data_IF_612362700020
#
_entry.id   IF_612362700020
#
_cell.length_a   1.000
_cell.length_b   1.000
_cell.length_c   1.000
_cell.angle_alpha   90.00
_cell.angle_beta   90.00
_cell.angle_gamma   90.00
#
_symmetry.space_group_name_H-M   'P 1'
#
loop_
_entity.id
_entity.type
_entity.pdbx_description
1 polymer ?
#
# COMPACT_ATOMS: atom_id res chain seq x y z
N UNK A 1 19.81 -7.62 -14.00
CA UNK A 1 19.64 -6.42 -13.35
C UNK A 1 18.14 -6.01 -12.91
N UNK A 2 17.65 -5.83 -12.08
CA UNK A 2 16.47 -5.41 -11.34
C UNK A 2 15.77 -4.02 -11.21
N UNK A 3 17.28 -3.14 -10.99
CA UNK A 3 17.76 -1.92 -10.61
C UNK A 3 17.70 -0.67 -11.46
N UNK A 4 17.27 -0.83 -12.76
CA UNK A 4 17.10 -0.53 -13.86
C UNK A 4 15.84 -0.33 -14.00
N UNK A 5 15.45 0.67 -15.15
CA UNK A 5 14.37 0.61 -16.42
C UNK A 5 13.80 -0.58 -17.15
N UNK A 6 14.62 -1.72 -17.01
CA UNK A 6 13.86 -2.81 -17.67
C UNK A 6 13.09 -3.87 -16.65
N UNK A 7 12.34 -3.75 -16.99
CA UNK A 7 10.55 -4.77 -16.74
C UNK A 7 10.60 -6.20 -16.71
N UNK A 8 12.03 -6.84 -16.41
CA UNK A 8 12.32 -8.08 -16.24
C UNK A 8 11.88 -9.09 -16.60
N UNK A 9 11.37 -8.50 -18.70
CA UNK A 9 10.99 -9.79 -19.49
C UNK A 9 11.67 -10.51 -19.57
N UNK A 10 12.74 -11.10 -19.26
CA UNK A 10 13.81 -11.99 -19.97
C UNK A 10 13.83 -13.35 -18.41
N UNK A 11 13.60 -12.74 -17.57
CA UNK A 11 12.94 -13.91 -16.24
C UNK A 11 12.39 -14.30 -16.19
N UNK A 12 10.68 -13.70 -16.71
CA UNK A 12 9.86 -14.21 -17.06
C UNK A 12 9.70 -15.53 -18.42
N UNK A 13 10.51 -15.06 -19.73
CA UNK A 13 11.04 -16.36 -20.44
C UNK A 13 12.04 -17.15 -20.54
N UNK A 14 12.29 -16.94 -19.14
CA UNK A 14 13.42 -18.14 -18.71
C UNK A 14 12.93 -18.91 -17.64
N UNK A 15 12.13 -18.76 -16.83
CA UNK A 15 10.75 -18.98 -16.12
C UNK A 15 9.94 -20.12 -16.99
N UNK A 16 9.58 -19.51 -17.95
CA UNK A 16 8.43 -20.31 -18.68
C UNK A 16 9.13 -21.47 -19.68
N UNK A 17 10.26 -21.26 -20.03
CA UNK A 17 11.31 -22.94 -20.49
C UNK A 17 11.58 -23.53 -19.68
N UNK A 18 12.29 -23.01 -18.36
CA UNK A 18 12.62 -23.73 -17.39
C UNK A 18 11.60 -24.34 -16.35
N UNK A 19 10.73 -23.86 -16.23
CA UNK A 19 9.56 -24.26 -15.63
C UNK A 19 10.45 -23.78 -13.89
N UNK A 20 11.49 -23.53 -13.58
CA UNK A 20 11.82 -23.31 -12.15
C UNK A 20 11.84 -21.97 -11.88
N UNK A 21 11.68 -21.79 -10.34
CA UNK A 21 11.24 -20.94 -9.11
C UNK A 21 12.92 -20.10 -9.38
N UNK A 22 12.53 -18.35 -9.65
CA UNK A 22 13.27 -17.33 -9.33
C UNK A 22 13.93 -17.27 -7.57
N UNK A 23 14.85 -17.74 -6.82
CA UNK A 23 15.17 -17.43 -5.73
C UNK A 23 15.30 -15.72 -5.35
N UNK A 24 16.65 -15.37 -5.97
CA UNK A 24 16.96 -14.38 -5.94
C UNK A 24 16.96 -13.26 -7.02
N UNK A 25 17.35 -12.32 -6.96
CA UNK A 25 17.25 -10.55 -7.70
C UNK A 25 18.44 -9.83 -6.92
N UNK A 26 19.20 -9.41 -8.18
CA UNK A 26 20.38 -8.41 -8.26
C UNK A 26 19.37 -6.96 -8.20
N UNK A 27 19.61 -6.20 -7.31
CA UNK A 27 19.23 -4.70 -7.35
C UNK A 27 20.15 -3.68 -7.25
N UNK A 28 21.60 -4.02 -7.38
CA UNK A 28 22.08 -3.25 -8.08
C UNK A 28 23.80 -4.10 -8.33
N UNK A 29 24.76 -3.62 -7.90
CA UNK A 29 26.30 -3.73 -9.14
C UNK A 29 27.09 -4.74 -7.44
N UNK A 30 26.61 -3.87 -6.46
CA UNK A 30 26.95 -3.99 -4.82
C UNK A 30 26.76 -6.16 -4.39
N UNK A 31 27.64 -6.73 -3.72
CA UNK A 31 27.75 -8.43 -3.37
C UNK A 31 26.42 -7.83 -2.53
N UNK A 32 26.02 -7.13 -1.73
CA UNK A 32 24.69 -6.77 -0.62
C UNK A 32 23.94 -6.86 -1.41
N UNK A 33 23.86 -6.36 -2.98
CA UNK A 33 22.21 -5.83 -2.90
C UNK A 33 21.53 -7.14 -3.95
N UNK A 34 22.07 -8.11 -3.81
CA UNK A 34 21.18 -9.65 -3.45
C UNK A 34 20.24 -9.90 -2.94
N UNK A 35 18.72 -9.60 -3.15
CA UNK A 35 17.37 -9.80 -2.51
C UNK A 35 16.71 -10.69 -2.64
N UNK A 36 15.63 -11.29 -1.92
CA UNK A 36 15.21 -12.76 -2.45
C UNK A 36 14.01 -11.86 -3.38
N UNK A 37 13.33 -12.79 -4.34
CA UNK A 37 13.30 -12.55 -5.24
C UNK A 37 11.48 -12.72 -5.48
N UNK A 38 10.75 -11.73 -4.81
CA UNK A 38 9.43 -11.91 -4.68
C UNK A 38 8.34 -11.21 -5.85
N UNK A 39 7.45 -12.25 -6.59
CA UNK A 39 6.86 -12.16 -8.32
C UNK A 39 6.11 -10.70 -7.97
N UNK A 40 5.02 -10.98 -6.74
CA UNK A 40 3.94 -9.78 -6.82
C UNK A 40 4.30 -8.59 -6.60
N UNK A 41 5.75 -8.22 -5.71
CA UNK A 41 5.89 -6.59 -5.84
C UNK A 41 6.86 -6.63 -7.61
N UNK A 42 7.44 -7.24 -8.23
CA UNK A 42 8.51 -7.52 -9.49
C UNK A 42 6.73 -6.62 -10.33
N UNK A 43 5.57 -7.53 -10.76
CA UNK A 43 4.43 -7.20 -11.21
C UNK A 43 3.59 -6.06 -11.17
N UNK A 44 3.72 -5.48 -9.62
CA UNK A 44 3.42 -4.64 -8.80
C UNK A 44 3.69 -3.16 -9.69
N UNK A 45 5.15 -3.39 -9.49
CA UNK A 45 6.31 -2.16 -10.03
C UNK A 45 6.26 -2.32 -11.71
N UNK A 46 6.07 -2.83 -12.49
CA UNK A 46 5.67 -3.37 -13.66
C UNK A 46 4.47 -2.33 -14.21
N UNK A 47 3.89 -2.78 -13.29
CA UNK A 47 2.30 -2.27 -13.60
C UNK A 47 2.29 -0.66 -13.02
N UNK A 48 3.37 0.03 -12.75
CA UNK A 48 3.36 1.09 -12.20
C UNK A 48 2.75 1.26 -11.04
N UNK A 49 2.22 0.47 -10.05
CA UNK A 49 1.53 0.48 -8.92
C UNK A 49 2.99 0.58 -8.04
N UNK A 50 3.98 1.33 -8.26
CA UNK A 50 5.08 1.73 -7.72
C UNK A 50 4.65 2.01 -5.80
N UNK A 51 5.17 1.03 -4.93
CA UNK A 51 5.04 1.08 -3.73
C UNK A 51 4.77 2.14 -2.88
N UNK A 52 3.32 2.97 -2.98
CA UNK A 52 2.74 3.44 -1.44
C UNK A 52 3.01 3.00 -0.38
N UNK A 53 2.76 1.68 -0.17
CA UNK A 53 2.99 1.06 1.38
C UNK A 53 4.50 1.53 1.43
N UNK A 54 5.69 1.45 1.03
CA UNK A 54 6.83 1.64 1.58
C UNK A 54 6.64 2.84 1.95
N UNK A 55 6.41 4.02 1.14
CA UNK A 55 6.06 5.47 1.60
C UNK A 55 5.02 5.96 3.19
N UNK A 56 4.28 5.25 2.99
CA UNK A 56 3.35 4.76 3.96
C UNK A 56 4.09 4.73 5.08
N UNK A 57 4.79 3.27 5.25
CA UNK A 57 5.66 2.65 6.03
C UNK A 57 6.17 3.73 7.16
N UNK A 58 6.81 4.25 6.12
CA UNK A 58 8.20 5.12 6.86
C UNK A 58 7.54 7.15 6.78
N UNK A 59 6.62 7.11 6.42
CA UNK A 59 5.77 8.33 7.02
C UNK A 59 5.58 7.96 7.96
N UNK A 60 4.95 7.07 8.85
CA UNK A 60 4.38 6.79 10.30
C UNK A 60 5.14 6.21 11.11
N UNK A 61 6.51 6.55 10.54
CA UNK A 61 7.74 6.20 11.57
C UNK A 61 8.35 7.43 11.94
N UNK A 62 7.72 8.83 11.47
CA UNK A 62 8.18 9.90 11.30
C UNK A 62 6.96 10.46 11.76
N UNK A 63 5.94 10.21 12.08
CA UNK A 63 4.53 10.80 13.08
C UNK A 63 4.70 10.58 14.46
N UNK A 64 5.75 11.23 15.22
CA UNK A 64 5.50 11.41 16.60
C UNK A 64 4.13 10.93 17.36
N UNK A 65 3.14 11.40 16.64
CA UNK A 65 1.51 11.66 16.99
C UNK A 65 1.25 10.49 16.46
N UNK A 66 1.01 9.28 16.33
CA UNK A 66 -0.45 8.28 16.01
C UNK A 66 -1.10 8.69 16.64
N UNK A 67 -2.34 9.52 15.89
CA UNK A 67 -3.76 9.62 16.38
C UNK A 67 -4.43 8.71 17.41
N UNK A 68 -4.75 8.40 18.64
CA UNK A 68 -4.86 7.31 19.30
C UNK A 68 -6.15 6.47 18.38
N UNK A 69 -5.77 5.84 18.33
CA UNK A 69 -6.10 4.58 17.16
C UNK A 69 -7.03 4.08 18.34
N UNK A 70 -8.52 4.35 19.20
CA UNK A 70 -8.93 3.40 20.29
C UNK A 70 -8.91 1.88 20.19
N UNK A 71 -8.67 1.09 21.16
CA UNK A 71 -8.37 0.27 21.39
C UNK A 71 -9.47 -0.76 21.11
N UNK A 72 -9.78 -1.82 19.88
CA UNK A 72 -10.92 -2.59 19.50
C UNK A 72 -11.77 -2.40 18.50
N UNK A 73 -11.92 -1.58 17.89
CA UNK A 73 -12.58 -1.52 16.47
C UNK A 73 -11.85 -1.26 15.27
N UNK A 74 -12.29 -2.51 14.61
CA UNK A 74 -11.51 -2.65 13.33
C UNK A 74 -11.79 -1.37 12.21
N UNK A 75 -10.30 -0.72 12.08
CA UNK A 75 -10.15 0.21 10.97
C UNK A 75 -11.10 0.23 9.67
N UNK A 76 -12.00 1.30 9.70
CA UNK A 76 -13.31 0.85 8.65
C UNK A 76 -12.90 2.30 7.81
N UNK A 77 -13.76 2.11 6.56
CA UNK A 77 -13.59 2.88 5.53
C UNK A 77 -13.59 4.41 6.73
N UNK A 78 -14.54 4.81 7.51
CA UNK A 78 -14.89 5.77 7.44
C UNK A 78 -13.86 6.62 8.50
N UNK A 79 -13.18 5.51 9.24
CA UNK A 79 -11.57 6.18 9.38
C UNK A 79 -10.95 6.94 9.06
N UNK A 80 -10.70 5.34 7.72
CA UNK A 80 -9.58 6.00 6.33
C UNK A 80 -10.60 7.28 5.81
N UNK A 81 -11.64 7.40 5.54
CA UNK A 81 -12.49 8.76 4.83
C UNK A 81 -12.12 10.16 6.06
N UNK A 82 -11.82 9.80 7.15
CA UNK A 82 -11.51 10.96 8.45
C UNK A 82 -9.78 11.44 8.31
N UNK A 83 -9.09 10.32 8.15
CA UNK A 83 -7.69 10.39 8.14
C UNK A 83 -7.24 11.38 6.86
N UNK A 84 -8.05 10.33 5.78
CA UNK A 84 -7.91 11.32 4.29
C UNK A 84 -8.01 12.67 4.66
N UNK A 85 -9.12 13.38 4.89
CA UNK A 85 -9.77 14.71 5.34
C UNK A 85 -9.05 15.63 6.34
N UNK A 86 -8.21 14.96 7.10
CA UNK A 86 -7.36 14.96 8.05
C UNK A 86 -6.03 15.96 7.19
N UNK A 87 -5.46 15.08 6.48
CA UNK A 87 -4.38 15.17 5.78
C UNK A 87 -4.60 15.94 4.40
N UNK A 88 -5.41 16.32 3.89
CA UNK A 88 -6.12 17.47 3.21
C UNK A 88 -5.93 18.62 3.55
N UNK A 89 -6.37 18.42 4.76
CA UNK A 89 -6.54 20.28 5.52
C UNK A 89 -5.19 20.79 6.10
N UNK A 90 -4.15 19.76 6.26
CA UNK A 90 -2.70 19.78 6.59
C UNK A 90 -1.91 20.58 5.42
N UNK A 91 -2.54 20.98 3.94
CA UNK A 91 -1.74 21.51 3.00
C UNK A 91 -1.22 20.88 1.75
N UNK A 92 -0.91 21.00 0.77
CA UNK A 92 -0.26 20.01 -0.17
C UNK A 92 0.69 18.95 0.37
N UNK A 93 0.56 17.52 0.41
CA UNK A 93 1.28 16.50 1.05
C UNK A 93 2.56 17.04 0.50
N UNK A 94 2.92 17.69 0.11
CA UNK A 94 4.51 17.77 -0.85
C UNK A 94 5.98 18.66 0.58
N UNK A 95 4.65 19.43 1.11
CA UNK A 95 5.34 20.01 1.94
C UNK A 95 5.57 19.19 3.41
N UNK A 96 4.20 18.49 3.95
CA UNK A 96 4.31 17.89 5.01
C UNK A 96 5.44 16.64 4.65
N UNK A 97 5.78 16.17 3.48
CA UNK A 97 6.94 14.97 3.17
C UNK A 97 7.97 15.62 3.23
N UNK A 98 8.52 17.21 2.76
CA UNK A 98 9.87 18.16 2.62
C UNK A 98 9.73 18.07 4.66
N UNK A 99 9.27 17.91 5.47
CA UNK A 99 9.62 18.01 6.66
C UNK A 99 9.82 16.31 7.33
N UNK A 100 9.69 15.53 6.87
CA UNK A 100 10.03 14.36 7.03
C UNK A 100 11.74 14.38 6.71
N UNK A 101 12.19 14.12 7.71
CA UNK A 101 13.72 13.89 8.08
C UNK A 101 14.31 12.50 6.83
N UNK A 102 15.16 12.39 5.92
CA UNK A 102 15.38 11.08 5.12
C UNK A 102 14.79 10.83 4.17
N UNK A 103 13.71 11.45 3.83
CA UNK A 103 12.74 11.14 2.80
C UNK A 103 12.71 12.19 1.27
N UNK A 104 13.52 13.23 1.51
CA UNK A 104 13.60 14.13 0.25
C UNK A 104 14.35 14.31 -0.79
N UNK A 105 15.11 12.67 -1.36
CA UNK A 105 15.30 12.52 -2.19
C UNK A 105 14.90 11.43 -3.25
N UNK A 106 13.93 10.60 -2.56
CA UNK A 106 13.40 9.66 -3.08
C UNK A 106 12.10 9.80 -3.59
N UNK A 107 11.52 11.00 -3.25
CA UNK A 107 10.15 11.74 -4.02
C UNK A 107 9.98 12.87 -4.26
N UNK A 108 10.66 13.00 -4.35
CA UNK A 108 11.14 14.47 -5.73
C UNK A 108 9.95 14.45 -6.84
N UNK A 109 9.54 13.33 -7.50
CA UNK A 109 8.71 12.93 -8.68
C UNK A 109 6.87 12.46 -8.16
N UNK A 110 6.86 12.30 -7.02
CA UNK A 110 5.64 11.76 -6.48
C UNK A 110 4.69 12.72 -6.62
N UNK A 111 3.99 13.81 -7.79
CA UNK A 111 2.98 14.33 -7.50
C UNK A 111 2.10 13.45 -7.24
N UNK A 112 1.49 13.74 -5.80
CA UNK A 112 0.69 13.38 -5.55
C UNK A 112 -0.22 14.21 -5.50
N UNK A 113 -1.38 13.48 -6.95
CA UNK A 113 -2.55 14.42 -7.85
C UNK A 113 -3.67 14.26 -6.62
N UNK A 114 -3.87 15.72 -6.10
CA UNK A 114 -5.30 15.84 -5.87
C UNK A 114 -6.29 15.00 -6.23
N UNK A 115 -6.47 14.96 -7.65
CA UNK A 115 -6.84 14.21 -8.45
C UNK A 115 -7.43 12.43 -7.43
N UNK A 116 -6.44 12.75 -7.74
CA UNK A 116 -6.40 10.60 -6.46
C UNK A 116 -7.19 10.68 -5.20
N UNK A 117 -7.02 11.72 -4.72
CA UNK A 117 -7.59 11.90 -3.37
C UNK A 117 -8.75 12.01 -3.54
N UNK A 118 -9.48 12.45 -4.74
CA UNK A 118 -10.71 12.72 -4.60
C UNK A 118 -11.57 12.18 -5.35
N UNK A 119 -10.90 10.92 -6.30
CA UNK A 119 -11.66 9.69 -6.84
C UNK A 119 -11.41 8.32 -5.36
N UNK A 120 -10.28 8.45 -4.64
CA UNK A 120 -10.46 7.68 -3.51
C UNK A 120 -11.96 8.10 -2.81
N UNK A 121 -11.75 8.82 -2.52
CA UNK A 121 -13.20 9.69 -1.62
C UNK A 121 -14.59 9.48 -2.08
N UNK A 122 -14.61 9.60 -3.37
CA UNK A 122 -15.88 9.62 -4.64
C UNK A 122 -15.64 8.18 -4.27
N UNK A 123 -15.18 6.81 -4.44
CA UNK A 123 -15.35 5.65 -4.10
C UNK A 123 -15.49 5.25 -2.68
N UNK A 124 -15.47 5.90 -1.76
CA UNK A 124 -15.66 5.53 -0.39
C UNK A 124 -17.02 5.89 -0.03
N UNK A 125 -17.16 7.46 -0.60
CA UNK A 125 -18.44 8.23 -0.22
C UNK A 125 -19.64 6.97 -1.50
N UNK A 126 -19.74 6.42 -2.22
CA UNK A 126 -20.37 5.25 -3.35
C UNK A 126 -20.82 3.60 -2.05
N UNK A 127 -20.25 3.81 -1.37
CA UNK A 127 -20.52 3.01 -0.22
C UNK A 127 -21.71 3.26 0.28
N UNK A 128 -22.43 2.21 0.68
CA UNK A 128 -23.40 2.01 2.10
C UNK A 128 -22.64 2.16 2.93
N UNK A 129 -23.43 2.47 4.19
CA UNK A 129 -22.61 2.31 5.37
C UNK A 129 -22.51 1.43 5.94
N UNK A 130 -23.14 0.50 6.08
CA UNK A 130 -22.91 -1.36 6.38
C UNK A 130 -21.58 -1.93 5.71
N UNK A 131 -21.00 -1.62 4.12
CA UNK A 131 -20.07 -1.81 3.57
C UNK A 131 -18.78 -0.72 3.91
N UNK A 132 -18.95 0.14 4.65
CA UNK A 132 -17.63 1.21 5.26
C UNK A 132 -17.33 0.35 6.53
N UNK A 133 -17.92 0.57 7.57
CA UNK A 133 -17.72 -0.64 8.48
C UNK A 133 -17.98 -1.83 8.41
N UNK A 134 -18.07 -2.78 7.18
CA UNK A 134 -17.46 -3.70 6.79
C UNK A 134 -17.55 -4.08 5.60
N UNK A 135 -15.82 -3.74 5.25
CA UNK A 135 -15.44 -3.70 3.79
C UNK A 135 -15.37 -5.65 3.01
N UNK A 136 -15.44 -6.34 3.96
CA UNK A 136 -15.67 -7.77 3.62
C UNK A 136 -16.36 -8.26 2.87
N UNK A 137 -17.72 -7.47 2.76
CA UNK A 137 -18.63 -8.15 2.55
C UNK A 137 -18.95 -7.56 0.80
N UNK A 138 -18.24 -6.95 0.59
CA UNK A 138 -17.89 -5.91 -1.07
C UNK A 138 -17.57 -7.45 -1.83
N UNK A 139 -18.52 -7.61 -2.54
CA UNK A 139 -18.21 -8.62 -3.64
C UNK A 139 -18.95 -7.80 -5.33
N UNK A 140 -18.03 -8.55 -6.34
CA UNK A 140 -18.17 -8.27 -7.66
C UNK A 140 -19.22 -7.46 -7.96
N UNK A 141 -20.59 -7.85 -7.52
CA UNK A 141 -21.44 -6.89 -8.04
C UNK A 141 -21.94 -5.40 -7.21
N UNK A 142 -21.25 -5.38 -5.64
CA UNK A 142 -21.40 -4.54 -5.10
C UNK A 142 -20.46 -3.27 -5.50
N UNK A 143 -18.94 -3.98 -6.04
CA UNK A 143 -18.06 -3.19 -6.66
C UNK A 143 -18.07 -2.45 -7.72
N UNK A 144 -19.22 -3.29 -8.89
CA UNK A 144 -19.55 -2.57 -9.93
C UNK A 144 -20.43 -1.60 -9.74
N UNK A 145 -21.71 -1.56 -8.62
CA UNK A 145 -22.16 -0.34 -8.15
C UNK A 145 -21.56 0.77 -7.46
N UNK A 146 -20.29 0.65 -6.87
CA UNK A 146 -19.43 1.38 -6.14
C UNK A 146 -18.89 2.19 -7.54
N UNK A 147 -18.30 1.94 -8.42
CA UNK A 147 -17.70 2.11 -9.66
C UNK A 147 -17.86 3.00 -10.49
N UNK A 148 -19.91 2.24 -10.74
CA UNK A 148 -20.52 3.36 -11.18
C UNK A 148 -21.25 4.34 -10.68
N UNK A 149 -21.40 4.48 -9.38
CA UNK A 149 -21.61 5.68 -7.89
C UNK A 149 -20.24 6.54 -7.90
N UNK A 150 -19.37 6.08 -8.06
CA UNK A 150 -18.28 6.81 -7.82
C UNK A 150 -17.54 7.52 -9.54
N UNK A 151 -18.06 7.07 -10.47
CA UNK A 151 -17.50 7.52 -11.98
C UNK A 151 -16.21 6.82 -12.27
N UNK A 152 -15.81 5.61 -11.11
CA UNK A 152 -14.19 5.10 -11.18
C UNK A 152 -14.55 3.75 -11.73
N UNK A 153 -13.64 2.69 -12.22
CA UNK A 153 -13.44 1.43 -12.67
C UNK A 153 -13.37 0.59 -11.53
N UNK A 154 -13.72 -0.50 -11.67
CA UNK A 154 -14.06 -1.85 -10.94
C UNK A 154 -12.71 -2.02 -10.16
N UNK A 155 -11.19 -2.14 -10.85
CA UNK A 155 -10.40 -2.24 -11.16
C UNK A 155 -9.82 -0.44 -9.69
N UNK A 156 -9.92 0.26 -10.36
CA UNK A 156 -9.57 1.03 -9.11
C UNK A 156 -10.65 1.03 -7.58
N UNK A 157 -11.68 0.58 -7.59
CA UNK A 157 -12.47 0.13 -6.30
C UNK A 157 -11.52 -1.32 -5.35
N UNK A 158 -10.91 -1.84 -6.84
CA UNK A 158 -10.18 -3.30 -5.81
C UNK A 158 -9.09 -2.65 -5.29
N UNK A 159 -8.28 -1.68 -5.90
CA UNK A 159 -6.87 -1.41 -5.27
C UNK A 159 -7.29 -0.59 -4.20
N UNK A 160 -8.78 0.21 -3.80
CA UNK A 160 -8.90 0.35 -2.58
C UNK A 160 -9.15 -0.30 -1.30
N UNK A 161 -9.78 -1.57 -1.80
CA UNK A 161 -9.96 -2.32 -0.84
C UNK A 161 -8.74 -3.13 -0.65
N UNK A 162 -7.64 -3.53 -1.52
CA UNK A 162 -6.71 -4.32 -0.83
C UNK A 162 -5.78 -3.09 -0.53
N UNK A 163 -5.66 -1.56 -0.22
CA UNK A 163 -5.00 -0.87 0.32
C UNK A 163 -5.28 -0.57 1.83
N UNK A 164 -6.84 -0.89 1.85
CA UNK A 164 -7.01 -1.07 2.89
C UNK A 164 -7.06 -1.67 4.07
N UNK A 165 -7.10 -3.41 3.10
CA UNK A 165 -6.95 -4.69 3.95
C UNK A 165 -5.18 -4.77 4.54
N UNK A 166 -4.58 -4.07 3.60
CA UNK A 166 -2.97 -3.92 3.86
C UNK A 166 -2.91 -3.33 5.27
N UNK A 167 -3.39 -1.76 5.25
CA UNK A 167 -3.13 -0.90 6.36
C UNK A 167 -4.13 -1.16 7.33
N UNK A 168 -5.18 -2.53 7.40
CA UNK A 168 -5.67 -3.05 8.73
C UNK A 168 -4.87 -4.11 9.15
N UNK A 169 -3.84 -4.76 8.61
CA UNK A 169 -3.04 -5.83 8.89
C UNK A 169 -2.13 -5.35 9.38
N UNK A 170 -1.43 -4.47 8.91
CA UNK A 170 -0.53 -3.55 9.50
C UNK A 170 -0.76 -2.88 11.02
N UNK A 171 -1.79 -2.21 11.39
CA UNK A 171 -2.09 -1.95 12.29
C UNK A 171 -2.58 -2.54 13.40
N UNK A 172 -2.98 -4.04 13.35
CA UNK A 172 -3.05 -5.29 14.33
C UNK A 172 -1.74 -5.68 14.19
N UNK A 173 -0.59 -5.93 13.44
CA UNK A 173 1.00 -6.63 13.86
C UNK A 173 1.32 -5.30 14.50
N UNK A 174 1.13 -4.27 14.66
CA UNK A 174 1.43 -3.03 15.45
C UNK A 174 1.59 -2.71 17.03
N UNK A 175 -0.11 -3.58 17.00
CA UNK A 175 -0.93 -3.73 18.32
C UNK A 175 -0.12 -4.39 18.81
N UNK A 176 -0.48 -5.82 18.13
CA UNK A 176 0.50 -6.93 18.49
C UNK A 176 1.80 -6.60 19.65
N UNK A 177 2.84 -5.99 18.79
CA UNK A 177 3.96 -5.49 19.37
C UNK A 177 4.37 -4.85 19.80
N UNK A 178 2.99 -3.73 20.61
CA UNK A 178 3.13 -2.79 21.82
C UNK A 178 2.28 -3.71 22.78
N UNK A 179 1.41 -4.56 22.50
CA UNK A 179 1.32 -5.62 23.89
C UNK A 179 2.07 -6.68 24.39
N UNK A 180 3.33 -6.40 23.71
CA UNK A 180 4.51 -7.21 24.40
C UNK A 180 4.20 -8.95 23.71
N UNK A 181 3.78 -8.82 22.35
CA UNK A 181 3.27 -10.15 22.15
C UNK A 181 4.68 -10.35 20.87
N UNK A 182 5.40 -11.48 21.14
CA UNK A 182 6.65 -12.42 20.33
C UNK A 182 5.23 -12.32 18.92
N UNK A 183 6.16 -11.62 17.92
CA UNK A 183 6.08 -11.44 16.67
C UNK A 183 5.94 -13.25 16.27
N UNK A 184 4.62 -13.93 15.57
CA UNK A 184 4.55 -14.97 14.85
C UNK A 184 4.95 -14.83 13.28
N UNK A 185 6.25 -14.17 13.09
CA UNK A 185 6.93 -14.71 12.44
C UNK A 185 7.54 -16.06 12.35
N UNK A 186 7.64 -17.17 11.74
CA UNK A 186 8.50 -18.20 11.77
C UNK A 186 9.86 -17.30 11.07
N UNK A 187 10.53 -17.13 11.35
CA UNK A 187 12.13 -17.30 11.09
C UNK A 187 12.64 -18.81 11.07
N UNK A 188 12.79 -19.46 9.71
CA UNK A 188 13.28 -20.71 9.84
C UNK A 188 14.83 -20.64 9.79
N UNK A 189 15.09 -21.31 11.20
CA UNK A 189 16.83 -20.65 11.27
C UNK A 189 17.41 -21.64 10.73
N UNK A 190 18.71 -21.48 10.10
CA UNK A 190 19.99 -22.39 9.92
C UNK A 190 19.75 -23.21 8.99
#
# INVERSE_FOLDING_TARGET
KLDGDARGGAALSAKVVTGKPIYFAGMGEKVDALQPFYPDRIASRILGMGDMLTLIEKATEAATETPEVRPGTDLTMDDLLREMRNLRKMGPLEEVLKMIPGLGKQLQNVKVEDKAFKRMEAIILSMTPKERAMPRIINGARRKRIARGSGTTVEEVNALLRQHAQMRDMMKALKRQRRGGKLPFPFPGR
#
